data_IF_495209063788
#
_entry.id   IF_495209063788
#
_cell.length_a   1.000
_cell.length_b   1.000
_cell.length_c   1.000
_cell.angle_alpha   90.00
_cell.angle_beta   90.00
_cell.angle_gamma   90.00
#
_symmetry.space_group_name_H-M   'P 1'
#
loop_
_entity.id
_entity.type
_entity.pdbx_description
1 polymer ?
#
# COMPACT_ATOMS: atom_id res chain seq x y z
N UNK A 1 52.76 -34.18 -27.37
CA UNK A 1 52.14 -33.32 -25.83
C UNK A 1 52.04 -31.99 -25.82
N UNK A 2 50.96 -31.82 -26.38
CA UNK A 2 49.77 -31.10 -25.40
C UNK A 2 50.53 -30.71 -24.28
N UNK A 3 49.88 -29.33 -23.31
CA UNK A 3 49.14 -28.17 -23.54
C UNK A 3 48.94 -26.97 -23.96
N UNK A 4 47.99 -25.53 -24.47
CA UNK A 4 48.02 -24.65 -24.55
C UNK A 4 47.24 -24.61 -22.92
N UNK A 5 47.67 -23.53 -22.54
CA UNK A 5 46.64 -23.00 -21.64
C UNK A 5 46.45 -21.52 -21.70
N UNK A 6 45.64 -20.93 -22.11
CA UNK A 6 44.89 -19.51 -21.86
C UNK A 6 44.08 -19.48 -20.98
N UNK A 7 43.91 -18.94 -20.53
CA UNK A 7 42.71 -18.46 -19.34
C UNK A 7 43.39 -17.13 -18.29
N UNK A 8 43.37 -16.05 -18.95
CA UNK A 8 42.25 -14.91 -18.89
C UNK A 8 41.60 -14.53 -17.40
N UNK A 9 42.46 -13.42 -16.80
CA UNK A 9 42.13 -13.08 -15.61
C UNK A 9 40.67 -12.60 -15.90
N UNK A 10 40.11 -13.73 -15.12
CA UNK A 10 38.47 -13.46 -14.75
C UNK A 10 38.71 -12.32 -13.55
N UNK A 11 38.06 -11.32 -14.09
CA UNK A 11 37.48 -10.50 -13.05
C UNK A 11 36.53 -10.65 -12.61
N UNK A 12 36.79 -10.82 -11.79
CA UNK A 12 35.67 -10.76 -10.33
C UNK A 12 34.18 -9.29 -10.83
N UNK A 13 33.61 -10.98 -10.71
CA UNK A 13 32.36 -10.74 -10.75
C UNK A 13 31.98 -9.89 -9.28
N UNK A 14 31.71 -9.16 -9.34
CA UNK A 14 30.66 -7.95 -7.81
C UNK A 14 29.51 -8.60 -8.49
N UNK A 15 29.21 -9.85 -8.17
CA UNK A 15 27.64 -9.98 -7.68
C UNK A 15 27.20 -8.87 -7.55
N UNK A 16 26.59 -7.73 -8.06
CA UNK A 16 25.66 -6.71 -7.22
C UNK A 16 24.55 -7.60 -6.92
N UNK A 17 24.43 -7.70 -5.23
CA UNK A 17 23.62 -7.84 -4.84
C UNK A 17 22.55 -7.37 -5.15
N UNK A 18 21.36 -7.76 -6.18
CA UNK A 18 20.28 -7.48 -6.57
C UNK A 18 19.28 -7.36 -5.35
N UNK A 19 19.23 -6.91 -4.54
CA UNK A 19 18.41 -6.85 -2.78
C UNK A 19 16.86 -6.30 -4.01
N UNK A 20 16.17 -7.32 -3.87
CA UNK A 20 15.03 -7.46 -4.87
C UNK A 20 14.41 -6.35 -4.30
N UNK A 21 13.85 -5.51 -4.27
CA UNK A 21 12.73 -4.19 -3.33
C UNK A 21 11.51 -4.77 -3.09
N UNK A 22 11.29 -5.53 -2.33
CA UNK A 22 9.78 -6.28 -2.14
C UNK A 22 8.84 -5.40 -0.94
N UNK A 23 7.81 -5.11 -1.26
CA UNK A 23 6.69 -3.94 -0.64
C UNK A 23 5.27 -4.70 -1.02
N UNK A 24 4.49 -4.61 -0.08
CA UNK A 24 3.03 -4.70 -0.59
C UNK A 24 2.42 -3.30 0.11
N UNK A 25 2.17 -2.82 -0.88
CA UNK A 25 1.51 -1.23 -0.45
C UNK A 25 -0.33 -1.52 -1.14
N UNK A 26 -0.43 -1.04 -0.19
CA UNK A 26 -2.16 -1.04 -0.77
C UNK A 26 -2.65 0.82 -0.32
N UNK A 27 -3.18 0.98 -1.14
CA UNK A 27 -3.84 2.22 -1.16
C UNK A 27 -5.50 1.71 -0.96
N UNK A 28 -5.56 2.70 0.71
CA UNK A 28 -7.14 2.54 1.19
C UNK A 28 -7.53 3.95 1.42
N UNK A 29 -8.38 4.23 0.44
CA UNK A 29 -9.38 5.10 -0.73
C UNK A 29 -10.74 5.73 0.48
N UNK A 30 -10.88 6.81 0.76
CA UNK A 30 -12.00 7.55 0.73
C UNK A 30 -12.96 7.30 0.13
N UNK A 31 -13.92 6.66 -0.62
CA UNK A 31 -15.13 7.44 -1.47
C UNK A 31 -16.14 7.93 -0.74
N UNK A 32 -16.33 8.49 0.39
CA UNK A 32 -17.59 8.93 0.96
C UNK A 32 -17.91 10.14 0.00
N UNK A 33 -19.11 10.71 0.14
CA UNK A 33 -20.24 11.48 -0.19
C UNK A 33 -19.06 12.62 -0.43
N UNK A 34 -18.68 13.03 0.97
CA UNK A 34 -18.13 14.42 0.89
C UNK A 34 -16.54 14.62 0.08
N UNK A 35 -15.99 13.53 -0.78
CA UNK A 35 -15.09 13.25 -1.45
C UNK A 35 -15.42 13.75 -3.28
N UNK A 36 -16.64 13.08 -3.57
CA UNK A 36 -17.39 13.68 -4.89
C UNK A 36 -16.34 13.05 -5.97
N UNK A 37 -17.37 12.64 -7.06
CA UNK A 37 -16.64 11.94 -8.01
C UNK A 37 -15.52 12.89 -8.79
N UNK A 38 -14.94 14.34 -8.78
CA UNK A 38 -13.75 14.96 -9.06
C UNK A 38 -12.67 14.72 -8.50
N UNK A 39 -13.30 14.73 -6.91
CA UNK A 39 -11.67 14.24 -5.92
C UNK A 39 -11.23 12.98 -6.33
N UNK A 40 -12.38 11.80 -6.33
CA UNK A 40 -12.04 10.56 -6.31
C UNK A 40 -11.16 10.08 -7.57
N UNK A 41 -11.22 10.73 -8.87
CA UNK A 41 -11.16 11.10 -10.23
C UNK A 41 -9.37 11.71 -10.06
N UNK A 42 -8.87 12.59 -9.11
CA UNK A 42 -7.64 13.08 -8.85
C UNK A 42 -6.80 12.29 -7.74
N UNK A 43 -7.98 11.53 -6.88
CA UNK A 43 -7.35 9.54 -6.22
C UNK A 43 -6.91 9.01 -7.17
N UNK A 44 -7.34 9.00 -8.25
CA UNK A 44 -7.07 7.54 -9.16
C UNK A 44 -5.76 8.19 -9.75
N UNK A 45 -5.27 9.49 -10.16
CA UNK A 45 -4.83 9.23 -11.45
C UNK A 45 -2.95 9.77 -10.10
N UNK A 46 -3.30 10.31 -9.06
CA UNK A 46 -2.05 10.27 -8.22
C UNK A 46 -1.77 8.91 -7.55
N UNK A 47 -2.57 7.88 -7.32
CA UNK A 47 -2.40 5.94 -7.44
C UNK A 47 -1.53 5.78 -8.36
N UNK A 48 -1.99 6.51 -9.83
CA UNK A 48 -1.35 6.17 -11.09
C UNK A 48 -0.54 6.93 -10.92
N UNK A 49 0.06 7.55 -10.53
CA UNK A 49 1.91 8.41 -10.83
C UNK A 49 2.50 7.58 -9.80
N UNK A 50 2.18 7.64 -8.35
CA UNK A 50 2.83 6.75 -7.80
C UNK A 50 3.26 5.54 -8.49
N UNK A 51 1.96 4.64 -9.16
CA UNK A 51 2.44 3.23 -9.36
C UNK A 51 3.71 3.36 -10.49
N UNK A 52 3.41 4.59 -11.33
CA UNK A 52 4.04 4.86 -12.47
C UNK A 52 6.07 4.59 -12.32
N UNK A 53 5.90 5.47 -11.16
CA UNK A 53 7.50 5.26 -10.05
C UNK A 53 8.23 4.34 -10.38
N UNK A 54 7.69 3.40 -10.57
CA UNK A 54 8.38 1.78 -10.31
C UNK A 54 8.40 1.43 -11.62
N UNK A 55 9.35 0.90 -11.95
CA UNK A 55 10.30 0.28 -13.11
C UNK A 55 9.34 -0.93 -13.30
N UNK A 56 8.98 -1.58 -14.84
CA UNK A 56 8.50 -2.42 -15.13
C UNK A 56 8.86 -3.87 -14.39
N UNK A 57 10.09 -4.25 -14.32
CA UNK A 57 10.93 -5.19 -13.84
C UNK A 57 10.82 -5.27 -12.16
N UNK A 58 9.90 -4.17 -11.29
CA UNK A 58 9.58 -4.26 -9.75
C UNK A 58 8.85 -4.43 -9.01
N UNK A 59 7.49 -4.33 -10.42
CA UNK A 59 6.07 -4.53 -10.02
C UNK A 59 5.57 -5.88 -10.14
N UNK A 60 5.67 -6.56 -9.52
CA UNK A 60 4.92 -7.46 -9.73
C UNK A 60 5.55 -8.89 -8.12
N UNK A 61 4.86 -10.51 -8.53
CA UNK A 61 5.14 -10.90 -7.19
C UNK A 61 6.36 -11.01 -6.49
N UNK A 62 7.36 -11.24 -6.97
CA UNK A 62 9.19 -10.98 -6.64
C UNK A 62 9.42 -9.59 -6.11
N UNK A 63 8.56 -8.44 -6.62
CA UNK A 63 9.33 -6.97 -6.29
C UNK A 63 7.65 -6.56 -5.57
N UNK A 64 7.47 -5.66 -6.02
CA UNK A 64 6.52 -4.77 -5.05
C UNK A 64 4.79 -5.32 -5.63
N UNK A 65 4.01 -5.15 -5.12
CA UNK A 65 2.71 -5.91 -4.84
C UNK A 65 1.62 -4.65 -4.46
N UNK A 66 1.04 -3.95 -5.55
CA UNK A 66 0.25 -3.06 -5.54
C UNK A 66 -1.39 -3.57 -4.98
N UNK A 67 -2.17 -3.00 -4.00
CA UNK A 67 -3.94 -3.37 -3.85
C UNK A 67 -4.49 -1.62 -3.39
N UNK A 68 -5.84 -1.73 -3.75
CA UNK A 68 -6.57 -0.95 -3.34
C UNK A 68 -7.72 -1.56 -2.72
N UNK A 69 -8.04 -0.67 -1.78
CA UNK A 69 -9.59 -1.33 -1.25
C UNK A 69 -9.90 0.61 -0.78
N UNK A 70 -11.09 0.46 -1.33
CA UNK A 70 -11.96 1.57 -1.10
C UNK A 70 -13.07 1.67 0.06
N UNK A 71 -13.17 3.01 0.33
CA UNK A 71 -14.33 3.19 1.64
C UNK A 71 -15.25 4.15 2.11
N UNK A 72 -16.29 3.29 1.57
CA UNK A 72 -17.46 4.48 2.10
C UNK A 72 -18.34 3.68 3.62
N UNK A 73 -19.46 3.58 3.33
CA UNK A 73 -19.97 3.02 4.68
C UNK A 73 -19.62 1.35 4.72
N UNK A 74 -19.08 0.42 3.69
CA UNK A 74 -18.59 -1.04 3.73
C UNK A 74 -17.36 -1.04 2.91
N UNK A 75 -16.21 -0.64 3.13
CA UNK A 75 -14.86 -1.29 3.10
C UNK A 75 -14.92 -2.56 1.76
N UNK A 76 -14.49 -2.39 0.69
CA UNK A 76 -14.51 -3.05 -0.77
C UNK A 76 -13.24 -3.39 -1.34
N UNK A 77 -12.07 -4.41 -1.15
CA UNK A 77 -10.64 -4.44 -1.76
C UNK A 77 -11.33 -4.21 -3.26
N UNK A 78 -11.18 -3.56 -4.28
CA UNK A 78 -10.81 -3.40 -5.56
C UNK A 78 -9.94 -3.79 -6.48
N UNK A 79 -8.82 -4.01 -5.75
CA UNK A 79 -7.30 -4.32 -6.10
C UNK A 79 -6.92 -5.42 -5.32
N UNK A 80 -6.60 -6.67 -5.23
CA UNK A 80 -6.08 -7.54 -4.09
C UNK A 80 -4.52 -7.47 -4.57
N UNK A 81 -3.41 -7.43 -3.54
CA UNK A 81 -1.98 -7.37 -3.96
C UNK A 81 -1.82 -8.73 -4.62
N UNK A 82 -2.56 -9.55 -5.04
CA UNK A 82 -1.99 -10.55 -5.78
C UNK A 82 -3.15 -10.94 -7.09
N UNK A 83 -4.01 -10.06 -7.58
CA UNK A 83 -4.22 -9.71 -8.66
C UNK A 83 -3.40 -9.19 -9.91
N UNK A 84 -2.52 -8.47 -9.78
CA UNK A 84 -1.80 -8.06 -10.69
C UNK A 84 -0.13 -8.47 -10.28
N UNK A 85 0.39 -8.75 -11.65
CA UNK A 85 1.47 -9.09 -11.72
C UNK A 85 2.62 -7.80 -12.42
N UNK A 86 2.17 -7.19 -13.29
CA UNK A 86 2.56 -6.04 -14.19
C UNK A 86 2.07 -4.32 -13.94
N UNK A 87 2.93 -3.21 -13.88
CA UNK A 87 2.54 -2.13 -13.67
C UNK A 87 1.53 -2.29 -14.76
N UNK A 88 1.48 -2.02 -16.05
CA UNK A 88 0.31 -1.66 -16.57
C UNK A 88 -0.82 -2.61 -16.29
N UNK A 89 -0.73 -3.90 -16.01
CA UNK A 89 -2.30 -4.30 -15.38
C UNK A 89 -2.71 -3.53 -14.46
N UNK A 90 -2.27 -3.18 -13.16
CA UNK A 90 -2.40 -2.27 -11.60
C UNK A 90 -2.83 -1.14 -12.45
N UNK A 91 -2.58 -0.05 -13.69
CA UNK A 91 -2.61 1.10 -13.90
C UNK A 91 -3.95 0.75 -14.73
N UNK A 92 -3.73 0.09 -15.28
CA UNK A 92 -5.52 -0.43 -16.20
C UNK A 92 -6.41 -0.44 -14.99
N UNK A 93 -6.05 -0.92 -14.11
CA UNK A 93 -7.43 -1.62 -13.22
C UNK A 93 -7.52 -0.18 -12.12
N UNK A 94 -6.41 0.45 -11.82
CA UNK A 94 -6.80 1.94 -10.92
C UNK A 94 -7.84 2.82 -12.08
N UNK A 95 -7.74 2.76 -13.07
CA UNK A 95 -8.58 3.48 -14.12
C UNK A 95 -9.60 2.91 -13.82
N UNK A 96 -9.90 1.76 -13.48
CA UNK A 96 -11.89 1.13 -13.74
C UNK A 96 -12.10 1.15 -12.58
N UNK A 97 -11.67 1.71 -11.62
CA UNK A 97 -12.37 2.13 -10.01
C UNK A 97 -13.16 2.88 -9.84
N UNK A 98 -14.75 2.74 -9.80
CA UNK A 98 -15.92 3.16 -9.87
C UNK A 98 -15.68 3.72 -8.01
N UNK A 99 -16.67 4.91 -8.29
CA UNK A 99 -16.74 5.30 -6.85
C UNK A 99 -18.30 5.11 -6.41
N UNK A 100 -18.76 4.65 -5.46
CA UNK A 100 -20.03 4.72 -5.04
C UNK A 100 -20.84 5.52 -3.82
N UNK A 101 -19.19 6.48 -3.29
CA UNK A 101 -20.12 7.20 -1.99
C UNK A 101 -20.13 6.24 -1.29
N UNK A 102 -20.62 6.89 0.47
CA UNK A 102 -20.56 5.87 1.71
C UNK A 102 -20.59 7.31 2.75
N UNK A 103 -20.92 7.20 3.88
CA UNK A 103 -20.28 7.37 5.10
C UNK A 103 -19.13 7.27 5.42
N UNK A 104 -17.81 8.24 6.33
CA UNK A 104 -16.53 7.55 6.03
C UNK A 104 -16.28 6.60 6.96
N UNK A 105 -16.77 5.28 7.06
CA UNK A 105 -16.25 4.58 8.17
C UNK A 105 -15.06 4.23 8.39
N UNK A 106 -13.78 4.98 8.69
CA UNK A 106 -12.25 4.48 8.65
C UNK A 106 -11.70 3.41 9.55
N UNK A 107 -12.90 3.66 11.30
CA UNK A 107 -12.42 2.56 11.73
C UNK A 107 -12.59 1.21 11.17
N UNK A 108 -13.70 0.89 10.73
CA UNK A 108 -14.56 -0.42 10.16
C UNK A 108 -13.29 -0.36 8.66
N UNK A 109 -13.30 0.38 8.21
CA UNK A 109 -11.90 0.27 6.65
C UNK A 109 -10.64 -0.31 7.27
N UNK A 110 -9.91 0.38 8.81
CA UNK A 110 -9.15 -0.15 9.25
C UNK A 110 -8.86 -1.95 9.50
N UNK A 111 -9.87 -1.99 10.27
CA UNK A 111 -10.18 -3.23 10.98
C UNK A 111 -10.09 -4.17 9.77
N UNK A 112 -10.86 -3.62 8.74
CA UNK A 112 -11.00 -4.28 7.23
C UNK A 112 -9.27 -4.58 6.20
N UNK A 113 -8.63 -3.55 6.45
CA UNK A 113 -7.81 -3.89 6.21
C UNK A 113 -6.95 -4.71 6.83
N UNK A 114 -6.29 -4.99 8.11
CA UNK A 114 -5.90 -6.07 8.79
C UNK A 114 -6.66 -7.42 9.04
N UNK A 115 -7.95 -6.90 8.49
CA UNK A 115 -7.98 -8.72 8.65
C UNK A 115 -8.20 -9.72 7.45
N UNK A 116 -8.49 -8.63 6.40
CA UNK A 116 -8.65 -9.46 5.28
C UNK A 116 -7.64 -8.98 4.05
N UNK A 117 -7.56 -7.78 4.19
CA UNK A 117 -6.34 -7.17 2.80
C UNK A 117 -4.87 -7.18 3.23
N UNK A 118 -4.21 -7.61 4.52
CA UNK A 118 -3.32 -7.69 4.93
C UNK A 118 -3.31 -9.15 5.47
N UNK A 119 -4.31 -9.82 5.42
CA UNK A 119 -4.21 -11.74 6.37
C UNK A 119 -3.06 -12.28 5.68
N UNK A 120 -3.31 -13.57 7.06
CA UNK A 120 -1.82 -14.32 6.47
C UNK A 120 -1.79 -14.90 4.78
N UNK A 121 -3.22 -15.22 4.21
CA UNK A 121 -3.16 -15.49 3.09
C UNK A 121 -2.74 -14.73 1.83
N UNK A 122 -2.59 -13.72 1.66
CA UNK A 122 -2.70 -12.65 0.68
C UNK A 122 -0.68 -12.04 1.00
N UNK A 123 -0.61 -11.79 2.48
CA UNK A 123 0.66 -11.24 2.26
C UNK A 123 2.00 -12.45 2.39
N UNK A 124 3.39 -11.17 2.15
CA UNK A 124 4.32 -12.00 2.51
C UNK A 124 5.00 -11.46 3.68
N UNK A 125 5.09 -12.61 4.43
CA UNK A 125 5.88 -12.47 6.09
C UNK A 125 6.69 -11.19 6.17
N UNK A 126 7.61 -11.21 4.61
CA UNK A 126 8.96 -11.01 5.22
C UNK A 126 8.91 -9.10 4.19
N UNK A 127 7.85 -9.27 3.40
CA UNK A 127 7.41 -8.13 2.78
C UNK A 127 6.76 -6.69 3.59
N UNK A 128 7.56 -5.76 4.06
CA UNK A 128 6.73 -4.49 4.38
C UNK A 128 5.27 -4.35 4.17
N UNK A 129 4.70 -4.37 4.97
CA UNK A 129 2.89 -4.13 4.86
C UNK A 129 2.81 -2.22 4.94
N UNK A 130 2.73 -2.02 3.85
CA UNK A 130 2.57 -0.20 3.92
C UNK A 130 1.29 0.31 3.46
N UNK A 131 0.53 1.10 4.32
CA UNK A 131 -0.78 1.55 3.52
C UNK A 131 -0.94 2.78 3.41
N UNK A 132 -1.55 3.37 2.35
CA UNK A 132 -1.70 4.74 2.54
C UNK A 132 -2.91 5.41 2.37
N UNK A 133 -3.81 5.53 3.37
CA UNK A 133 -5.10 6.58 3.59
C UNK A 133 -5.18 7.24 3.03
N UNK A 134 -5.97 8.01 1.91
CA UNK A 134 -6.32 9.19 1.38
C UNK A 134 -7.90 9.41 1.35
N UNK A 135 -7.66 10.58 2.61
CA UNK A 135 -9.51 10.94 2.39
C UNK A 135 -9.33 12.45 2.42
N UNK A 136 -10.55 12.95 1.96
CA UNK A 136 -10.23 14.77 2.42
C UNK A 136 -10.89 15.00 3.75
N UNK A 137 -11.41 14.26 5.19
CA UNK A 137 -11.94 14.56 6.42
C UNK A 137 -11.78 13.69 7.46
N UNK A 138 -12.63 14.03 8.13
CA UNK A 138 -12.49 13.17 9.77
C UNK A 138 -13.49 11.93 9.27
N UNK A 139 -13.32 10.88 10.25
CA UNK A 139 -13.87 9.48 10.53
C UNK A 139 -15.46 9.93 11.06
N UNK A 140 -16.28 9.21 10.37
CA UNK A 140 -17.54 9.23 11.09
C UNK A 140 -18.14 8.24 12.03
N UNK A 141 -17.18 7.75 12.57
CA UNK A 141 -16.53 6.92 13.46
C UNK A 141 -15.44 6.55 14.69
N UNK A 142 -15.07 5.96 15.71
CA UNK A 142 -13.91 6.22 16.62
C UNK A 142 -12.81 4.93 16.60
N UNK A 143 -11.94 5.82 15.57
CA UNK A 143 -10.82 5.43 15.12
C UNK A 143 -9.30 4.38 15.76
N UNK A 144 -9.42 5.13 17.23
CA UNK A 144 -8.51 4.49 18.19
C UNK A 144 -8.40 3.03 18.69
N UNK A 145 -9.20 2.46 18.36
CA UNK A 145 -8.84 0.92 18.77
C UNK A 145 -8.38 0.02 17.35
N UNK A 146 -8.70 0.70 15.75
CA UNK A 146 -8.17 0.37 15.00
C UNK A 146 -7.48 0.29 14.46
N UNK A 147 -6.86 1.86 14.54
CA UNK A 147 -5.69 2.38 14.46
C UNK A 147 -4.53 1.57 15.29
N UNK A 148 -4.93 1.78 16.63
CA UNK A 148 -3.69 0.54 17.24
C UNK A 148 -3.92 -1.06 16.79
N UNK A 149 -4.75 -1.21 16.17
CA UNK A 149 -4.80 -2.65 15.03
C UNK A 149 -3.62 -3.12 14.03
N UNK A 150 -3.83 -1.82 13.41
CA UNK A 150 -2.77 -1.47 12.17
C UNK A 150 -1.29 -1.54 13.04
N UNK A 151 -0.86 -0.86 13.85
CA UNK A 151 0.31 -0.61 14.39
C UNK A 151 1.14 -2.04 15.10
N UNK A 152 -0.30 -2.56 15.63
CA UNK A 152 0.07 -4.12 16.35
C UNK A 152 0.63 -5.08 15.14
N UNK A 153 -0.38 -5.31 14.16
CA UNK A 153 0.24 -6.16 12.85
C UNK A 153 1.35 -5.79 12.23
N UNK A 154 2.13 -4.63 12.33
CA UNK A 154 3.27 -4.28 11.77
C UNK A 154 3.11 -3.31 10.80
N UNK A 155 2.13 -3.01 10.33
CA UNK A 155 1.54 -2.01 8.91
C UNK A 155 1.83 -1.16 9.21
N UNK A 156 2.88 -0.54 8.21
CA UNK A 156 3.01 1.25 7.96
C UNK A 156 1.98 1.96 7.19
N UNK A 157 1.34 2.54 8.38
CA UNK A 157 0.12 3.80 7.47
C UNK A 157 0.84 4.99 7.59
N UNK A 158 0.74 5.51 6.26
CA UNK A 158 0.91 6.67 6.00
C UNK A 158 -0.73 7.47 5.19
N UNK A 159 -0.93 8.60 5.73
CA UNK A 159 -2.21 9.65 5.54
C UNK A 159 -1.89 10.69 4.65
N UNK A 160 -2.70 10.95 3.75
CA UNK A 160 -2.40 11.87 3.16
C UNK A 160 -4.14 12.67 2.97
N UNK A 161 -4.50 13.86 2.95
CA UNK A 161 -5.64 14.40 3.66
C UNK A 161 -5.46 15.83 4.60
N UNK A 162 -6.61 16.66 3.87
CA UNK A 162 -6.82 18.09 4.84
C UNK A 162 -6.94 17.98 6.35
N UNK A 163 -7.63 16.91 6.81
CA UNK A 163 -7.98 16.85 8.18
C UNK A 163 -8.20 15.60 9.22
N UNK A 164 -7.14 15.04 9.67
CA UNK A 164 -6.77 14.29 10.64
C UNK A 164 -5.41 13.73 10.38
N UNK A 165 -4.68 14.12 9.88
CA UNK A 165 -3.33 14.05 9.80
C UNK A 165 -3.01 13.58 11.21
N UNK A 166 -3.16 14.66 11.54
CA UNK A 166 -2.86 14.64 13.31
C UNK A 166 -3.22 13.28 14.43
N UNK A 167 -4.57 13.37 14.70
CA UNK A 167 -5.05 12.04 15.51
C UNK A 167 -4.67 10.31 14.71
N UNK A 168 -4.79 10.28 13.33
CA UNK A 168 -3.89 8.99 13.01
C UNK A 168 -1.94 8.81 13.24
N UNK A 169 -1.77 9.95 12.86
CA UNK A 169 -0.09 9.91 13.15
C UNK A 169 -0.06 9.63 14.81
N UNK A 170 -0.45 10.94 15.27
CA UNK A 170 -0.24 10.69 16.39
C UNK A 170 -0.37 9.48 17.59
N UNK A 171 -1.16 8.50 17.26
CA UNK A 171 -1.92 7.33 17.40
C UNK A 171 -0.62 6.64 16.83
N UNK A 172 -0.30 6.44 15.48
CA UNK A 172 1.08 5.81 15.27
C UNK A 172 2.06 6.18 16.34
N UNK A 173 2.64 7.13 16.43
CA UNK A 173 3.61 7.56 16.92
C UNK A 173 3.35 7.39 18.53
N UNK A 174 2.15 7.83 19.23
CA UNK A 174 1.84 7.15 20.38
C UNK A 174 2.37 5.62 20.64
N UNK A 175 2.16 5.10 19.98
CA UNK A 175 1.84 3.46 19.92
C UNK A 175 3.49 2.56 19.69
N UNK A 176 4.19 3.71 18.67
CA UNK A 176 5.90 3.15 18.36
C UNK A 176 6.45 3.65 19.43
N UNK A 177 6.57 5.11 20.31
CA UNK A 177 7.23 5.67 21.37
C UNK A 177 6.08 5.75 22.37
N UNK A 178 6.02 4.77 23.02
CA UNK A 178 4.98 4.45 24.39
C UNK A 178 5.48 4.98 25.56
N UNK A 179 7.54 5.25 25.65
CA UNK A 179 8.11 6.33 27.06
C UNK A 179 8.61 7.59 26.46
N UNK A 180 7.54 8.13 25.67
CA UNK A 180 7.61 9.83 25.41
C UNK A 180 6.51 10.69 25.87
N UNK A 181 5.69 10.29 26.65
CA UNK A 181 4.95 10.71 27.31
C UNK A 181 5.07 11.16 28.92
#
# INVERSE_FOLDING_TARGET
MLDNDWSADTASFCSVCRTTVQADIVFLVDESWSVGLSSFSRVKDFISAVVSYFPDHVVGSEGVRFGVTVFGDIPRMQIALTDYSSREDVLKAVKELTYEGGSRKMAVALKYLVDNVFSAAIVRDHAPKITVLITNGRSDDQIGSAAQKVVDNGISLFAIGESLLAEVIQQQYRVLNPNKI
#
